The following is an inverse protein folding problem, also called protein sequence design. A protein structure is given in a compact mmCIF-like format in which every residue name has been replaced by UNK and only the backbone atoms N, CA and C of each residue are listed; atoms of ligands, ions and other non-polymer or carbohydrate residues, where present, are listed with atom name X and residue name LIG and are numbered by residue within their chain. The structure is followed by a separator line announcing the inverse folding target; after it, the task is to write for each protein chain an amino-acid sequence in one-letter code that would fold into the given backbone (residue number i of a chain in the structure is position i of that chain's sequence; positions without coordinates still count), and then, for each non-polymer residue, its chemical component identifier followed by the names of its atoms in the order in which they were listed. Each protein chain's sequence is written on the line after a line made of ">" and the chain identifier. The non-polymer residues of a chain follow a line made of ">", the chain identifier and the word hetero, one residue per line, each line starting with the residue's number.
data_IF_236032787798
#
_entry.id   IF_236032787798
#
_cell.length_a   1.000
_cell.length_b   1.000
_cell.length_c   1.000
_cell.angle_alpha   90.00
_cell.angle_beta   90.00
_cell.angle_gamma   90.00
#
_symmetry.space_group_name_H-M   'P 1'
#
loop_
_entity.id
_entity.type
_entity.pdbx_description
1 polymer ?
#
# COMPACT_ATOMS: atom_id res chain seq x y z
N UNK A 1 1.24 -6.83 45.12
CA UNK A 1 0.21 -6.94 44.30
C UNK A 1 -0.39 -5.50 43.73
N UNK A 2 0.40 -5.37 42.69
CA UNK A 2 -0.29 -4.18 41.59
C UNK A 2 -1.19 -4.07 41.15
N UNK A 3 -2.66 -3.55 41.24
CA UNK A 3 -3.54 -4.10 40.42
C UNK A 3 -3.05 -3.09 39.07
N UNK A 4 -3.40 -3.78 38.01
CA UNK A 4 -3.31 -2.76 36.83
C UNK A 4 -4.78 -2.71 36.67
N UNK A 5 -5.09 -0.77 36.71
CA UNK A 5 -6.37 -0.44 36.34
C UNK A 5 -6.56 -1.02 35.03
N UNK A 6 -8.33 -0.69 34.30
CA UNK A 6 -8.48 -0.79 33.15
C UNK A 6 -8.11 0.23 32.26
N UNK A 7 -7.80 1.04 32.67
CA UNK A 7 -7.73 2.58 31.83
C UNK A 7 -5.99 1.96 31.09
N UNK A 8 -4.97 1.76 31.80
CA UNK A 8 -3.86 1.11 31.03
C UNK A 8 -3.62 0.34 29.86
N UNK A 9 -5.07 -0.35 29.73
CA UNK A 9 -5.31 -1.64 29.07
C UNK A 9 -6.03 -0.61 27.51
N UNK A 10 -6.84 0.35 28.30
CA UNK A 10 -7.93 1.35 27.02
C UNK A 10 -6.73 2.40 26.17
N UNK A 11 -5.61 2.54 26.91
CA UNK A 11 -4.46 3.46 26.19
C UNK A 11 -3.81 2.99 25.26
N UNK A 12 -3.30 1.66 25.71
CA UNK A 12 -2.39 1.04 24.76
C UNK A 12 -3.30 0.22 23.31
N UNK A 13 -4.53 0.26 23.45
CA UNK A 13 -5.69 -0.81 22.30
C UNK A 13 -5.83 0.24 21.61
N UNK A 14 -5.78 1.91 21.76
CA UNK A 14 -6.09 3.06 21.40
C UNK A 14 -5.20 3.43 20.48
N UNK A 15 -3.37 3.20 20.77
CA UNK A 15 -2.40 3.62 20.46
C UNK A 15 -2.29 2.63 18.80
N UNK A 16 -2.41 1.15 19.45
CA UNK A 16 -2.28 -0.16 18.60
C UNK A 16 -3.27 0.33 17.42
N UNK A 17 -4.09 0.63 17.70
CA UNK A 17 -5.53 1.14 16.26
C UNK A 17 -4.97 2.52 15.53
N UNK A 18 -4.99 3.39 16.34
CA UNK A 18 -4.17 4.34 15.02
C UNK A 18 -2.90 3.83 14.41
N UNK A 19 -2.04 3.05 15.12
CA UNK A 19 -0.63 2.74 14.33
C UNK A 19 -1.34 1.99 13.38
N UNK A 20 -2.20 0.85 13.49
CA UNK A 20 -2.97 -0.29 12.62
C UNK A 20 -3.06 0.78 11.18
N UNK A 21 -4.00 1.69 11.83
CA UNK A 21 -4.93 2.57 10.54
C UNK A 21 -4.19 3.19 9.91
N UNK A 22 -2.70 3.82 10.35
CA UNK A 22 -1.57 4.69 9.65
C UNK A 22 -1.06 3.45 8.48
N UNK A 23 -0.78 2.46 9.19
CA UNK A 23 -0.20 1.26 8.65
C UNK A 23 -1.19 1.04 7.24
N UNK A 24 -2.60 0.39 7.55
CA UNK A 24 -3.43 0.44 6.30
C UNK A 24 -3.71 1.62 5.13
N UNK A 25 -3.59 3.01 5.77
CA UNK A 25 -3.39 3.63 4.98
C UNK A 25 -2.22 3.81 3.92
N UNK A 26 -1.51 3.77 4.56
CA UNK A 26 -0.13 4.09 3.85
C UNK A 26 0.08 2.93 2.77
N UNK A 27 -0.68 1.84 3.05
CA UNK A 27 -0.49 0.09 1.96
C UNK A 27 -1.75 0.85 1.19
N UNK A 28 -2.79 1.23 1.53
CA UNK A 28 -3.68 1.58 0.70
C UNK A 28 -3.25 2.87 -0.39
N UNK A 29 -2.39 3.90 -0.09
CA UNK A 29 -1.55 4.78 -0.74
C UNK A 29 -0.98 4.63 -2.14
N UNK A 30 -0.08 3.54 -1.51
CA UNK A 30 1.46 2.84 -1.49
C UNK A 30 0.75 2.06 -3.47
N UNK A 31 -0.10 1.33 -3.09
CA UNK A 31 -0.89 -0.18 -3.67
C UNK A 31 -1.55 1.31 -4.80
N UNK A 32 -2.28 2.04 -4.59
CA UNK A 32 -2.80 3.56 -5.01
C UNK A 32 -2.45 4.21 -6.33
N UNK A 33 -1.13 4.34 -5.81
CA UNK A 33 -0.04 4.42 -6.51
C UNK A 33 0.76 4.09 -8.00
N UNK A 34 0.93 2.80 -7.42
CA UNK A 34 1.76 1.39 -8.04
C UNK A 34 0.42 1.19 -9.34
N UNK A 35 -1.05 0.87 -8.83
CA UNK A 35 -1.66 0.09 -9.68
C UNK A 35 -2.46 1.51 -10.76
N UNK A 36 -2.83 2.41 -10.05
CA UNK A 36 -3.43 3.46 -11.43
C UNK A 36 -3.11 3.94 -12.23
N UNK A 37 -1.65 3.75 -12.61
CA UNK A 37 -1.02 4.48 -13.82
C UNK A 37 -1.20 2.81 -14.80
N UNK A 38 -0.89 2.10 -14.75
CA UNK A 38 -1.42 0.75 -14.89
C UNK A 38 -3.10 0.75 -15.57
N UNK A 39 -3.89 1.03 -14.63
CA UNK A 39 -5.35 1.32 -14.81
C UNK A 39 -6.10 1.68 -15.54
N UNK A 40 -5.81 3.44 -15.90
CA UNK A 40 -5.83 4.29 -16.59
C UNK A 40 -4.83 3.46 -18.46
N UNK A 41 -4.12 3.40 -18.50
CA UNK A 41 -3.17 2.87 -19.60
C UNK A 41 -4.15 1.58 -20.11
N UNK A 42 -4.41 0.78 -19.20
CA UNK A 42 -5.01 -0.51 -19.53
C UNK A 42 -6.49 -0.28 -20.29
N UNK A 43 -7.13 0.81 -19.53
CA UNK A 43 -8.56 1.56 -19.91
C UNK A 43 -8.38 2.02 -20.79
N UNK A 44 -7.45 2.61 -21.58
CA UNK A 44 -7.63 3.63 -22.45
C UNK A 44 -7.30 2.55 -23.41
N UNK A 45 -6.27 1.79 -23.54
CA UNK A 45 -6.48 0.48 -25.00
C UNK A 45 -7.34 -0.06 -25.14
N UNK A 46 -8.55 -0.48 -23.78
CA UNK A 46 -9.43 -1.66 -23.89
C UNK A 46 -10.60 -0.72 -24.30
N UNK A 47 -11.01 0.64 -24.24
CA UNK A 47 -12.19 1.37 -24.79
C UNK A 47 -11.64 1.68 -26.03
N UNK A 48 -11.01 2.09 -26.59
CA UNK A 48 -10.47 2.86 -27.91
C UNK A 48 -9.05 1.82 -28.18
N UNK A 49 -9.63 1.15 -29.12
CA UNK A 49 -8.17 -0.27 -29.81
C UNK A 49 -7.21 0.79 -30.87
N UNK A 50 -7.78 2.20 -31.05
CA UNK A 50 -6.69 2.64 -31.87
C UNK A 50 -5.57 3.21 -31.03
N UNK A 51 -5.58 3.27 -29.87
CA UNK A 51 -4.95 3.93 -29.18
C UNK A 51 -3.43 2.67 -28.98
N UNK A 52 -3.64 0.93 -29.74
CA UNK A 52 -2.73 0.70 -29.37
C UNK A 52 -1.72 0.55 -30.39
N UNK A 53 -0.72 1.05 -29.97
CA UNK A 53 0.48 1.89 -30.93
C UNK A 53 1.32 0.91 -30.19
N UNK A 54 3.03 0.75 -30.75
CA UNK A 54 3.86 0.08 -30.38
C UNK A 54 4.81 1.02 -29.31
N UNK A 55 4.40 2.75 -29.24
CA UNK A 55 4.63 2.95 -27.93
C UNK A 55 4.16 2.34 -26.33
N UNK A 56 2.52 2.83 -27.16
CA UNK A 56 1.74 2.37 -26.16
C UNK A 56 2.15 1.10 -25.46
N UNK A 57 2.26 0.24 -26.06
CA UNK A 57 2.67 -1.30 -25.52
C UNK A 57 3.35 -1.54 -24.87
N UNK A 58 4.80 -0.61 -25.17
CA UNK A 58 5.88 -0.17 -24.26
C UNK A 58 5.85 0.52 -22.82
N UNK A 59 4.69 1.67 -23.38
CA UNK A 59 4.73 2.23 -21.82
C UNK A 59 3.40 1.21 -20.70
N UNK A 60 2.83 0.10 -21.39
CA UNK A 60 2.01 -0.92 -20.83
C UNK A 60 2.98 -1.62 -20.19
N UNK A 61 4.16 -2.55 -20.96
CA UNK A 61 4.96 -3.32 -20.28
C UNK A 61 5.53 -2.73 -19.12
N UNK A 62 6.03 -1.26 -19.80
CA UNK A 62 6.28 -0.63 -18.16
C UNK A 62 5.75 -0.11 -16.63
N UNK A 63 4.62 -0.05 -17.18
CA UNK A 63 3.71 0.00 -16.13
C UNK A 63 3.22 -1.28 -15.51
N UNK A 64 3.17 -2.70 -16.07
CA UNK A 64 3.43 -3.45 -15.44
C UNK A 64 4.22 -4.05 -14.67
N UNK A 65 5.24 -3.34 -15.02
CA UNK A 65 6.94 -3.83 -14.40
C UNK A 65 6.89 -2.87 -13.25
N UNK A 66 6.11 -1.60 -13.25
CA UNK A 66 5.63 -1.05 -12.05
C UNK A 66 4.97 -1.19 -11.13
N UNK A 67 3.39 -1.68 -11.45
CA UNK A 67 2.81 -2.78 -10.83
C UNK A 67 3.32 -4.05 -9.85
N UNK A 68 3.91 -4.87 -10.82
CA UNK A 68 4.64 -5.69 -9.82
C UNK A 68 5.82 -5.55 -8.60
N UNK A 69 5.75 -4.08 -8.09
CA UNK A 69 6.75 -3.97 -7.16
C UNK A 69 5.46 -3.28 -6.26
N UNK A 70 4.28 -3.80 -6.34
CA UNK A 70 3.68 -3.87 -4.87
C UNK A 70 3.49 -4.89 -4.31
N UNK A 71 3.63 -6.00 -4.79
CA UNK A 71 4.37 -7.54 -4.30
C UNK A 71 5.08 -6.97 -3.28
N UNK A 72 6.25 -6.50 -3.19
CA UNK A 72 7.43 -6.37 -2.41
C UNK A 72 6.95 -4.94 -1.35
N UNK A 73 5.80 -4.24 -1.92
CA UNK A 73 6.28 -3.19 -0.95
C UNK A 73 4.67 -3.26 0.49
N UNK A 74 4.62 -4.48 0.44
CA UNK A 74 3.59 -4.97 1.73
C UNK A 74 4.77 -5.02 2.49
N UNK A 75 5.93 -5.55 1.78
CA UNK A 75 6.88 -6.11 2.81
C UNK A 75 7.48 -5.32 3.17
N UNK A 76 8.30 -3.96 2.68
CA UNK A 76 9.07 -3.12 3.07
C UNK A 76 8.27 -2.01 4.07
N UNK A 77 6.74 -2.03 3.81
CA UNK A 77 5.92 -1.02 4.65
C UNK A 77 5.57 -1.86 5.98
N UNK A 78 6.06 -3.40 6.05
CA UNK A 78 5.71 -4.44 7.21
C UNK A 78 6.82 -4.34 8.13
N UNK A 79 8.30 -3.94 7.70
CA UNK A 79 9.70 -4.20 8.14
C UNK A 79 9.52 -2.45 8.80
N UNK A 80 9.50 -1.73 7.64
CA UNK A 80 9.11 -0.12 8.33
C UNK A 80 8.63 -0.23 9.88
N UNK A 81 7.24 -1.00 9.25
CA UNK A 81 6.39 -0.53 10.93
C UNK A 81 6.50 -1.09 12.21
N UNK A 82 6.93 -2.38 11.28
CA UNK A 82 7.77 -3.48 12.67
C UNK A 82 9.45 -2.71 13.53
N UNK A 83 10.01 -1.70 12.25
CA UNK A 83 10.83 -0.95 13.12
C UNK A 83 10.20 0.01 14.30
N UNK A 84 9.15 0.29 14.23
CA UNK A 84 8.21 1.22 14.87
C UNK A 84 7.43 0.40 16.29
N UNK A 85 6.81 -0.82 15.78
CA UNK A 85 6.69 -1.75 16.78
C UNK A 85 7.83 -2.37 18.30
N UNK A 86 8.98 -2.10 17.44
CA UNK A 86 9.96 -2.73 18.02
C UNK A 86 10.49 -2.03 18.95
N UNK A 87 10.12 -0.54 19.53
CA UNK A 87 10.57 0.35 20.33
C UNK A 87 9.31 0.23 21.55
N UNK A 88 8.32 -0.23 21.57
CA UNK A 88 7.97 -0.77 23.10
C UNK A 88 8.01 -1.86 22.96
#
# INVERSE_FOLDING_TARGET
>A
MTRIGPEVISGHGRRTESQLTRMLLLQGTVHLVLTVPFGIIYSMNAFDPSTITTHTQAIRYAMLMWQECDYFSSFFLYILSGSAYRKE
#
